data_IF_011921769910
#
_entry.id   IF_011921769910
#
_cell.length_a   1.000
_cell.length_b   1.000
_cell.length_c   1.000
_cell.angle_alpha   90.00
_cell.angle_beta   90.00
_cell.angle_gamma   90.00
#
_symmetry.space_group_name_H-M   'P 1'
#
loop_
_entity.id
_entity.type
_entity.pdbx_description
1 polymer ?
#
# COMPACT_ATOMS: atom_id res chain seq x y z
N UNK A 1 29.61 -15.01 43.38
CA UNK A 1 30.01 -15.21 42.32
C UNK A 1 28.45 -15.21 41.59
N UNK A 2 27.92 -13.82 40.73
CA UNK A 2 26.94 -14.23 39.81
C UNK A 2 27.52 -14.59 38.52
N UNK A 3 26.91 -15.23 38.22
CA UNK A 3 27.16 -16.09 37.22
C UNK A 3 26.16 -15.02 36.08
N UNK A 4 26.71 -14.50 35.06
CA UNK A 4 25.99 -14.06 34.09
C UNK A 4 25.59 -15.42 33.02
N UNK A 5 24.59 -15.22 32.77
CA UNK A 5 23.90 -16.07 32.02
C UNK A 5 24.25 -15.70 30.62
N UNK A 6 25.40 -16.68 30.11
CA UNK A 6 25.50 -16.29 28.80
C UNK A 6 24.14 -16.19 27.87
N UNK A 7 23.54 -15.08 27.62
CA UNK A 7 22.66 -15.33 26.02
C UNK A 7 23.14 -16.18 25.19
N UNK A 8 22.42 -17.54 25.31
CA UNK A 8 22.57 -18.34 23.97
C UNK A 8 22.99 -17.71 22.60
N UNK A 9 24.19 -17.67 22.21
CA UNK A 9 24.60 -17.03 20.59
C UNK A 9 23.92 -17.73 19.59
N UNK A 10 22.49 -17.60 19.67
CA UNK A 10 21.80 -17.71 18.00
C UNK A 10 22.75 -17.47 16.74
N UNK A 11 23.82 -17.86 16.63
CA UNK A 11 24.29 -17.55 15.26
C UNK A 11 23.69 -18.56 13.89
N UNK A 12 22.69 -19.69 13.99
CA UNK A 12 22.34 -19.69 12.67
C UNK A 12 20.94 -19.10 12.49
N UNK A 13 20.04 -18.72 13.41
CA UNK A 13 19.17 -17.79 13.58
C UNK A 13 19.60 -15.98 12.68
N UNK A 14 20.89 -15.79 13.51
CA UNK A 14 21.04 -14.66 13.02
C UNK A 14 21.84 -14.56 11.44
N UNK A 15 22.40 -15.66 11.08
CA UNK A 15 22.61 -15.88 9.82
C UNK A 15 21.87 -16.13 8.90
N UNK A 16 20.34 -16.79 8.69
CA UNK A 16 19.42 -16.76 8.20
C UNK A 16 18.51 -15.41 8.15
N UNK A 17 18.61 -14.81 9.39
CA UNK A 17 18.20 -13.65 8.88
C UNK A 17 18.73 -12.52 8.04
N UNK A 18 20.01 -12.50 8.26
CA UNK A 18 21.24 -12.09 7.36
C UNK A 18 20.67 -12.13 5.60
N UNK A 19 20.29 -13.44 5.69
CA UNK A 19 20.55 -14.05 4.44
C UNK A 19 18.71 -13.44 3.74
N UNK A 20 17.92 -13.48 4.48
CA UNK A 20 16.66 -12.98 4.17
C UNK A 20 16.86 -11.37 4.22
N UNK A 21 17.51 -10.52 4.51
CA UNK A 21 17.72 -9.77 4.59
C UNK A 21 18.68 -8.98 3.16
N UNK A 22 19.43 -9.60 2.69
CA UNK A 22 20.08 -10.11 1.50
C UNK A 22 19.18 -10.01 0.40
N UNK A 23 18.15 -10.78 0.59
CA UNK A 23 16.74 -11.41 -0.58
C UNK A 23 16.24 -10.14 -0.69
N UNK A 24 16.23 -9.49 0.34
CA UNK A 24 15.40 -8.67 0.32
C UNK A 24 15.58 -7.08 0.05
N UNK A 25 17.21 -6.60 0.23
CA UNK A 25 17.68 -6.15 -0.60
C UNK A 25 17.88 -6.29 -2.13
N UNK A 26 17.74 -7.26 -2.41
CA UNK A 26 17.74 -7.37 -4.36
C UNK A 26 16.21 -7.37 -5.11
N UNK A 27 15.39 -7.09 -4.15
CA UNK A 27 14.02 -6.88 -4.67
C UNK A 27 13.34 -5.49 -4.16
N UNK A 28 14.38 -4.63 -3.18
CA UNK A 28 14.10 -3.82 -2.95
C UNK A 28 14.38 -2.05 -3.33
N UNK A 29 13.75 -1.15 -3.92
CA UNK A 29 14.61 0.05 -4.38
C UNK A 29 15.27 0.96 -3.55
N UNK A 30 16.68 0.62 -3.10
CA UNK A 30 17.46 1.27 -2.17
C UNK A 30 17.12 1.95 -0.79
N UNK A 31 16.24 1.33 -0.05
CA UNK A 31 15.80 1.91 1.39
C UNK A 31 17.37 1.69 2.08
N UNK A 32 18.27 3.27 2.47
CA UNK A 32 19.18 3.63 2.81
C UNK A 32 18.84 3.14 4.76
N UNK A 33 19.54 2.22 4.89
CA UNK A 33 19.30 1.67 6.52
C UNK A 33 19.57 3.35 7.10
N UNK A 34 18.18 2.84 8.08
CA UNK A 34 18.17 4.37 9.05
C UNK A 34 18.26 5.16 8.19
N UNK A 35 18.51 5.59 6.76
CA UNK A 35 18.51 7.43 6.68
C UNK A 35 16.64 7.68 6.16
N UNK A 36 16.35 8.36 6.20
CA UNK A 36 14.76 9.45 5.78
C UNK A 36 14.53 8.68 4.58
N UNK A 37 13.19 8.26 4.48
CA UNK A 37 13.03 7.53 2.87
C UNK A 37 13.04 8.41 1.87
N UNK A 38 13.79 8.51 0.98
CA UNK A 38 13.88 9.63 -0.36
C UNK A 38 12.93 9.81 -1.03
N UNK A 39 11.73 9.83 -1.53
CA UNK A 39 11.12 9.62 -2.82
C UNK A 39 11.45 10.31 -3.94
N UNK A 40 12.50 10.62 -3.93
CA UNK A 40 13.35 11.68 -4.89
C UNK A 40 13.25 10.98 -6.63
N UNK A 41 12.73 9.53 -6.68
CA UNK A 41 13.02 9.10 -8.03
C UNK A 41 12.05 8.13 -8.16
N UNK A 42 11.30 8.28 -7.24
CA UNK A 42 9.74 7.64 -7.33
C UNK A 42 8.38 8.68 -8.15
N UNK A 43 8.81 8.71 -9.37
CA UNK A 43 7.85 9.52 -10.39
C UNK A 43 6.21 9.24 -10.42
N UNK A 44 5.52 9.72 -9.48
CA UNK A 44 4.39 9.58 -9.51
C UNK A 44 3.46 8.51 -9.24
N UNK A 45 3.18 8.41 -7.67
CA UNK A 45 2.21 7.22 -7.22
C UNK A 45 1.34 7.63 -6.22
N UNK A 46 -0.20 6.47 -7.06
CA UNK A 46 -1.19 6.68 -6.68
C UNK A 46 -2.04 6.03 -7.92
N UNK A 47 -3.30 5.55 -7.65
CA UNK A 47 -3.57 4.63 -8.99
C UNK A 47 -4.31 5.62 -10.04
N UNK A 48 -3.17 4.87 -11.08
CA UNK A 48 -3.34 5.60 -12.56
C UNK A 48 -4.72 6.52 -12.81
N UNK A 49 -4.87 7.34 -12.60
CA UNK A 49 -6.68 7.59 -13.15
C UNK A 49 -6.68 7.75 -14.45
N UNK A 50 -7.02 6.59 -14.63
CA UNK A 50 -7.94 5.99 -16.33
C UNK A 50 -7.22 7.37 -16.75
N UNK A 51 -6.47 7.66 -17.41
CA UNK A 51 -5.87 8.31 -18.42
C UNK A 51 -5.16 7.31 -19.78
N UNK A 52 -6.13 6.89 -20.13
CA UNK A 52 -5.84 6.64 -21.69
C UNK A 52 -4.46 6.51 -22.50
N UNK A 53 -3.64 7.41 -22.03
CA UNK A 53 -2.39 7.77 -22.26
C UNK A 53 -1.57 7.38 -21.39
N UNK A 54 -2.13 6.31 -20.10
CA UNK A 54 -0.62 5.99 -19.39
C UNK A 54 -0.95 4.62 -19.13
N UNK A 55 -2.31 4.08 -19.79
CA UNK A 55 -2.50 2.85 -19.20
C UNK A 55 -3.31 2.08 -20.68
N UNK A 56 -2.91 0.75 -20.59
CA UNK A 56 -3.67 0.10 -22.23
C UNK A 56 -5.33 -0.10 -21.82
N UNK A 57 -5.57 0.54 -20.49
CA UNK A 57 -7.04 0.26 -20.36
C UNK A 57 -7.56 0.49 -18.58
N UNK A 58 -8.39 0.29 -18.27
CA UNK A 58 -9.09 0.37 -16.76
C UNK A 58 -8.94 -0.93 -16.15
N UNK A 59 -8.73 -2.24 -16.45
CA UNK A 59 -8.59 -3.54 -15.99
C UNK A 59 -6.64 -3.66 -15.88
N UNK A 60 -6.28 -4.51 -14.88
CA UNK A 60 -4.89 -4.54 -14.88
C UNK A 60 -4.71 -5.30 -16.12
N UNK A 61 -2.87 -5.46 -16.58
CA UNK A 61 -2.59 -6.03 -17.51
C UNK A 61 -1.17 -6.68 -17.57
N UNK A 62 -0.51 -6.82 -18.19
CA UNK A 62 0.95 -7.84 -17.95
C UNK A 62 1.74 -7.18 -17.03
N UNK A 63 2.09 -5.86 -16.78
CA UNK A 63 2.29 -5.03 -15.71
C UNK A 63 2.28 -5.60 -14.23
N UNK A 64 0.69 -5.28 -14.05
CA UNK A 64 0.30 -6.03 -12.48
C UNK A 64 0.39 -7.74 -12.51
N UNK A 65 0.75 -8.75 -13.96
CA UNK A 65 0.85 -9.25 -14.03
C UNK A 65 2.16 -10.13 -13.47
N UNK A 66 3.29 -9.55 -14.34
CA UNK A 66 4.24 -9.48 -13.92
C UNK A 66 5.45 -9.14 -12.12
N UNK A 67 4.17 -8.12 -11.72
CA UNK A 67 4.55 -7.55 -10.52
C UNK A 67 4.24 -8.85 -9.34
N UNK A 68 2.89 -9.15 -9.54
CA UNK A 68 2.56 -10.41 -8.79
C UNK A 68 3.36 -11.86 -9.16
N UNK A 69 4.17 -12.21 -9.83
CA UNK A 69 4.90 -13.06 -10.26
C UNK A 69 6.15 -12.47 -9.26
N UNK A 70 6.47 -11.83 -9.91
CA UNK A 70 8.23 -10.92 -8.98
C UNK A 70 7.77 -10.96 -7.18
N UNK A 71 6.77 -10.60 -7.06
CA UNK A 71 6.61 -10.48 -5.38
C UNK A 71 6.12 -12.43 -4.91
N UNK A 72 5.79 -13.10 -5.70
CA UNK A 72 5.76 -14.27 -5.04
C UNK A 72 6.85 -15.39 -5.55
N UNK A 73 7.84 -14.94 -6.47
CA UNK A 73 9.34 -15.26 -6.30
C UNK A 73 9.90 -15.05 -5.36
N UNK A 74 10.10 -13.64 -4.38
CA UNK A 74 10.15 -13.36 -3.48
C UNK A 74 9.71 -14.14 -2.40
N UNK A 75 8.93 -14.75 -1.98
CA UNK A 75 8.55 -15.39 -1.04
C UNK A 75 9.09 -16.92 -1.04
N UNK A 76 9.33 -17.71 -2.59
CA UNK A 76 10.13 -18.34 -3.06
C UNK A 76 11.62 -18.53 -2.29
N UNK A 77 11.86 -17.66 -3.05
CA UNK A 77 13.60 -17.26 -2.78
C UNK A 77 13.41 -17.48 -1.09
N UNK A 78 12.69 -16.59 -0.36
CA UNK A 78 12.93 -16.70 1.25
C UNK A 78 12.92 -18.42 1.60
N UNK A 79 11.86 -18.94 0.82
CA UNK A 79 11.07 -20.32 1.49
C UNK A 79 12.77 -20.84 0.94
N UNK A 80 13.96 -21.06 0.16
CA UNK A 80 14.80 -21.64 0.36
C UNK A 80 15.58 -21.47 1.54
N UNK A 81 15.77 -20.40 1.66
CA UNK A 81 16.72 -20.25 3.09
C UNK A 81 15.82 -20.01 4.51
N UNK A 82 14.40 -20.40 4.55
CA UNK A 82 14.05 -19.99 6.16
C UNK A 82 12.58 -20.55 5.47
N UNK A 83 12.91 -22.56 5.45
CA UNK A 83 11.92 -23.34 5.37
C UNK A 83 10.20 -23.11 5.88
N UNK A 84 9.85 -22.29 6.97
CA UNK A 84 8.38 -22.02 7.04
C UNK A 84 7.93 -21.79 6.04
N UNK A 85 8.68 -20.35 5.52
CA UNK A 85 8.67 -19.86 4.30
C UNK A 85 7.85 -18.14 4.31
N UNK A 86 7.15 -17.80 3.46
CA UNK A 86 7.08 -16.15 3.51
C UNK A 86 5.64 -15.98 3.20
N UNK A 87 4.87 -15.38 2.98
CA UNK A 87 3.61 -14.93 2.02
C UNK A 87 4.18 -12.92 1.95
N UNK A 88 3.05 -12.46 0.81
CA UNK A 88 3.35 -11.18 0.62
C UNK A 88 1.71 -11.10 0.89
N UNK A 89 0.82 -10.02 1.36
CA UNK A 89 -0.23 -9.25 1.71
C UNK A 89 -0.19 -8.30 1.11
N UNK A 90 -0.81 -8.01 0.13
CA UNK A 90 -1.61 -6.95 -0.80
C UNK A 90 -2.83 -6.12 -0.65
N UNK A 91 -2.73 -5.12 0.14
CA UNK A 91 -4.22 -4.33 0.78
C UNK A 91 -4.28 -3.52 -0.45
N UNK A 92 -5.21 -3.38 -0.48
CA UNK A 92 -6.00 -2.10 -1.57
C UNK A 92 -6.23 -0.74 -1.17
N UNK A 93 -6.06 0.17 -1.68
CA UNK A 93 -6.38 1.26 -1.44
C UNK A 93 -7.25 2.23 -2.36
N UNK A 94 -7.73 1.39 -3.40
CA UNK A 94 -8.47 1.50 -4.16
C UNK A 94 -9.96 2.40 -3.64
N UNK A 95 -10.56 1.82 -2.83
CA UNK A 95 -12.22 1.61 -2.46
C UNK A 95 -11.90 3.50 -1.15
N UNK A 96 -10.78 3.27 -1.00
CA UNK A 96 -10.56 4.61 0.36
C UNK A 96 -10.35 5.43 -0.79
N UNK A 97 -9.48 5.44 -1.62
CA UNK A 97 -9.69 6.91 -2.38
C UNK A 97 -10.54 7.50 -3.43
N UNK A 98 -10.90 6.40 -4.59
CA UNK A 98 -11.64 6.85 -5.59
C UNK A 98 -12.76 7.65 -5.48
N UNK A 99 -13.73 8.12 -3.84
CA UNK A 99 -14.15 9.04 -3.92
C UNK A 99 -14.00 10.26 -4.43
N UNK A 100 -12.66 10.56 -3.97
CA UNK A 100 -11.36 11.42 -3.86
C UNK A 100 -11.12 11.51 -5.00
N UNK A 101 -10.94 10.83 -6.05
CA UNK A 101 -10.49 10.56 -7.27
C UNK A 101 -11.33 11.00 -8.34
N UNK A 102 -13.05 10.81 -8.15
CA UNK A 102 -13.40 10.43 -8.99
C UNK A 102 -13.47 9.44 -9.89
N UNK A 103 -13.39 8.42 -9.59
CA UNK A 103 -13.61 6.56 -10.14
C UNK A 103 -14.60 6.06 -9.83
N UNK A 104 -15.33 5.44 -10.57
CA UNK A 104 -16.39 4.87 -9.59
C UNK A 104 -16.22 3.84 -9.09
N UNK A 105 -16.67 3.14 -8.19
CA UNK A 105 -17.29 2.07 -7.43
C UNK A 105 -16.68 0.72 -7.77
N UNK A 106 -17.64 0.79 -9.08
CA UNK A 106 -17.55 -0.79 -9.75
C UNK A 106 -16.17 -0.78 -10.56
N UNK A 107 -15.30 0.22 -10.95
CA UNK A 107 -14.69 0.12 -11.57
C UNK A 107 -13.46 0.01 -10.68
N UNK A 108 -13.03 0.18 -9.46
CA UNK A 108 -12.40 -0.09 -7.97
C UNK A 108 -12.72 -2.16 -8.43
N UNK A 109 -14.19 -1.97 -8.06
CA UNK A 109 -14.65 -3.51 -7.83
C UNK A 109 -13.81 -4.36 -8.66
N UNK A 110 -13.82 -4.04 -9.92
CA UNK A 110 -13.54 -5.03 -11.39
C UNK A 110 -12.06 -5.22 -11.29
N UNK A 111 -11.50 -3.86 -11.31
CA UNK A 111 -9.73 -4.11 -11.31
C UNK A 111 -9.14 -4.98 -10.21
N UNK A 112 -10.27 -5.09 -8.88
CA UNK A 112 -9.54 -5.74 -7.99
C UNK A 112 -10.00 -7.01 -8.03
N UNK A 113 -11.29 -7.34 -8.76
CA UNK A 113 -11.38 -9.03 -8.88
C UNK A 113 -10.25 -9.70 -10.06
N UNK A 114 -10.12 -8.78 -11.18
CA UNK A 114 -9.43 -9.01 -12.22
C UNK A 114 -7.96 -9.55 -11.72
N UNK A 115 -7.15 -8.52 -11.06
CA UNK A 115 -5.82 -8.63 -10.16
C UNK A 115 -5.78 -10.15 -9.22
N UNK A 116 -7.06 -10.45 -8.58
CA UNK A 116 -7.22 -11.33 -7.65
C UNK A 116 -7.18 -12.70 -8.72
N UNK A 117 -8.08 -12.75 -10.01
CA UNK A 117 -7.90 -13.68 -10.83
C UNK A 117 -6.85 -13.83 -11.91
N UNK A 118 -5.77 -13.06 -11.69
CA UNK A 118 -4.54 -13.12 -12.13
C UNK A 118 -3.57 -13.91 -11.49
N UNK A 119 -3.64 -13.62 -9.74
CA UNK A 119 -2.88 -14.66 -9.08
C UNK A 119 -3.35 -16.06 -8.78
N UNK A 120 -4.73 -16.29 -9.35
CA UNK A 120 -5.08 -17.86 -9.43
C UNK A 120 -4.61 -18.54 -10.47
N UNK A 121 -5.13 -17.66 -11.73
CA UNK A 121 -5.08 -17.68 -13.04
C UNK A 121 -3.26 -18.66 -13.05
N UNK A 122 -1.88 -17.58 -12.42
CA UNK A 122 -1.07 -18.15 -12.46
C UNK A 122 -0.55 -18.90 -11.53
N UNK A 123 -1.64 -19.56 -10.63
CA UNK A 123 -1.18 -20.05 -9.00
C UNK A 123 -0.25 -19.52 -7.83
N UNK A 124 -0.24 -18.18 -7.88
CA UNK A 124 0.91 -17.65 -7.04
C UNK A 124 0.37 -17.60 -5.65
N UNK A 125 0.87 -18.65 -5.17
CA UNK A 125 0.53 -19.77 -4.27
C UNK A 125 0.65 -18.51 -2.89
N UNK A 126 1.79 -17.68 -2.97
CA UNK A 126 2.33 -17.07 -1.63
C UNK A 126 1.51 -15.51 -1.44
N UNK A 127 1.21 -15.25 -2.71
CA UNK A 127 -0.08 -14.10 -2.55
C UNK A 127 -1.15 -13.81 -1.91
N UNK A 128 -1.42 -12.88 -1.00
CA UNK A 128 -2.90 -12.68 -0.05
C UNK A 128 -3.56 -11.41 -0.50
N UNK A 129 -4.60 -11.07 -0.26
CA UNK A 129 -5.36 -10.07 -0.95
C UNK A 129 -5.90 -9.70 0.53
N UNK A 130 -5.79 -8.09 0.66
CA UNK A 130 -6.59 -7.54 1.87
C UNK A 130 -7.37 -6.56 1.51
N UNK A 131 -8.78 -6.64 1.50
CA UNK A 131 -9.54 -6.11 1.22
C UNK A 131 -10.31 -4.95 2.56
N UNK A 132 -10.49 -3.51 2.55
CA UNK A 132 -11.39 -2.87 2.80
C UNK A 132 -12.28 -3.48 3.95
N UNK A 133 -13.00 -4.37 3.40
CA UNK A 133 -14.26 -4.94 3.69
C UNK A 133 -13.60 -6.29 4.75
N UNK A 134 -12.31 -6.58 4.87
CA UNK A 134 -11.79 -7.70 5.28
C UNK A 134 -10.90 -6.53 6.76
N UNK A 135 -10.94 -5.67 6.82
CA UNK A 135 -10.36 -4.87 7.92
C UNK A 135 -11.51 -3.87 8.67
N UNK A 136 -12.79 -3.91 7.97
CA UNK A 136 -13.93 -4.14 8.90
C UNK A 136 -14.80 -4.89 9.32
N UNK A 137 -14.25 -5.96 8.91
CA UNK A 137 -14.57 -7.97 10.04
C UNK A 137 -15.90 -7.66 8.89
N UNK A 138 -16.29 -7.57 7.69
CA UNK A 138 -17.60 -7.43 7.05
C UNK A 138 -17.36 -8.77 5.82
N UNK A 139 -18.53 -9.51 5.77
CA UNK A 139 -18.03 -10.75 4.95
C UNK A 139 -17.84 -10.75 3.61
N UNK A 140 -17.29 -11.65 3.25
CA UNK A 140 -17.22 -11.44 1.20
C UNK A 140 -18.82 -11.25 0.80
N UNK A 141 -18.76 -10.22 -0.46
CA UNK A 141 -20.05 -9.74 -1.19
C UNK A 141 -19.89 -9.67 -2.17
N UNK A 142 -20.91 -9.58 -3.27
CA UNK A 142 -21.26 -9.68 -4.54
C UNK A 142 -20.93 -7.84 -4.54
N UNK A 143 -20.61 -7.82 -6.11
CA UNK A 143 -20.84 -6.40 -6.81
C UNK A 143 -21.57 -5.69 -6.32
N UNK A 144 -22.83 -6.16 -6.43
CA UNK A 144 -24.25 -4.99 -5.91
C UNK A 144 -24.10 -4.51 -4.78
N UNK A 145 -23.73 -5.41 -3.96
CA UNK A 145 -23.37 -5.10 -2.50
C UNK A 145 -22.47 -4.05 -2.36
N UNK A 146 -21.14 -4.43 -2.72
CA UNK A 146 -20.04 -3.61 -2.90
C UNK A 146 -20.68 -2.40 -3.54
N UNK A 147 -20.95 -2.07 -4.66
CA UNK A 147 -21.22 -0.86 -4.73
C UNK A 147 -22.32 -0.04 -4.40
N UNK A 148 -23.20 -0.89 -3.91
CA UNK A 148 -24.31 0.00 -3.31
C UNK A 148 -23.71 0.21 -1.62
N UNK A 149 -22.87 -0.42 -1.18
CA UNK A 149 -22.38 0.03 0.57
C UNK A 149 -21.13 0.65 0.37
N UNK A 150 -20.77 0.85 -0.61
CA UNK A 150 -19.02 1.43 -1.01
C UNK A 150 -19.18 2.91 -0.06
N UNK A 151 -19.78 3.61 0.10
CA UNK A 151 -19.75 4.81 0.81
C UNK A 151 -20.14 4.60 2.47
N UNK A 152 -20.65 3.85 2.89
CA UNK A 152 -20.69 3.18 3.94
C UNK A 152 -19.57 2.72 4.44
N UNK A 153 -19.06 1.69 4.01
CA UNK A 153 -17.71 1.13 4.38
C UNK A 153 -16.98 2.53 4.54
N UNK A 154 -16.50 2.99 3.30
CA UNK A 154 -15.67 4.40 3.16
C UNK A 154 -15.68 5.07 4.88
N UNK A 155 -17.21 5.54 5.15
CA UNK A 155 -17.62 6.06 6.27
C UNK A 155 -17.27 5.57 7.70
N UNK A 156 -17.55 4.06 7.55
CA UNK A 156 -17.26 3.47 8.95
C UNK A 156 -15.52 3.26 8.82
N UNK A 157 -14.62 3.08 8.02
CA UNK A 157 -13.24 3.54 8.25
C UNK A 157 -13.21 4.88 9.14
N UNK A 158 -13.49 5.84 8.47
CA UNK A 158 -13.45 6.92 9.23
C UNK A 158 -13.68 7.15 10.63
N UNK A 159 -15.23 6.57 10.76
CA UNK A 159 -15.96 6.77 12.16
C UNK A 159 -14.63 5.81 13.47
N UNK A 160 -14.59 4.55 12.63
CA UNK A 160 -13.30 3.54 13.16
C UNK A 160 -12.00 4.05 13.98
N UNK A 161 -11.54 4.60 12.83
CA UNK A 161 -10.36 4.95 13.02
C UNK A 161 -9.49 6.27 13.01
N UNK A 162 -10.58 7.44 12.39
CA UNK A 162 -9.92 8.59 12.38
C UNK A 162 -9.71 8.80 13.95
N UNK A 163 -8.12 9.71 13.93
CA UNK A 163 -7.99 10.73 14.87
C UNK A 163 -8.13 11.86 14.58
N UNK A 164 -8.90 12.43 15.63
CA UNK A 164 -9.78 14.24 15.68
C UNK A 164 -8.54 14.61 15.78
N UNK A 165 -7.53 14.44 16.31
CA UNK A 165 -6.50 15.10 16.01
C UNK A 165 -5.63 15.91 15.18
N UNK A 166 -5.70 14.66 14.36
CA UNK A 166 -4.91 14.83 12.89
C UNK A 166 -4.83 15.93 11.95
N UNK A 167 -3.94 16.93 11.97
CA UNK A 167 -4.45 17.43 10.84
C UNK A 167 -3.19 17.33 9.65
N UNK A 168 -3.71 17.48 8.03
CA UNK A 168 -3.09 17.32 7.36
C UNK A 168 -1.66 18.24 7.53
N UNK A 169 -2.13 19.64 7.57
CA UNK A 169 -1.51 21.08 7.38
C UNK A 169 -0.24 20.62 8.44
N UNK A 170 -0.59 20.64 9.47
CA UNK A 170 0.62 20.57 10.28
C UNK A 170 1.17 19.23 10.39
N UNK A 171 0.81 18.37 10.18
CA UNK A 171 1.50 17.00 9.99
C UNK A 171 2.57 16.99 9.10
N UNK A 172 2.14 17.84 7.95
CA UNK A 172 3.19 17.93 6.45
C UNK A 172 4.35 19.08 6.92
N UNK A 173 3.97 19.98 7.94
CA UNK A 173 4.86 20.76 8.17
C UNK A 173 5.97 19.81 9.35
N UNK A 174 5.09 18.56 10.20
CA UNK A 174 6.02 18.32 10.96
C UNK A 174 7.09 17.18 10.59
N UNK A 175 6.62 16.11 9.77
CA UNK A 175 7.12 14.98 9.71
C UNK A 175 7.43 14.83 7.78
N UNK A 176 8.47 14.71 7.62
CA UNK A 176 9.09 14.78 6.21
C UNK A 176 8.47 13.59 5.54
N UNK A 177 8.12 12.32 6.03
CA UNK A 177 7.48 11.07 5.47
C UNK A 177 6.33 11.57 4.66
N UNK A 178 5.29 12.19 5.59
CA UNK A 178 4.04 12.97 5.27
C UNK A 178 4.01 13.84 4.39
N UNK A 179 5.27 14.79 4.26
CA UNK A 179 5.60 15.43 3.06
C UNK A 179 6.10 15.19 1.93
N UNK A 180 6.96 13.64 2.01
CA UNK A 180 7.19 13.05 0.90
C UNK A 180 5.81 13.07 0.28
N UNK A 181 4.81 12.06 0.80
CA UNK A 181 3.92 11.28 0.70
C UNK A 181 2.87 12.11 -0.25
N UNK A 182 2.85 13.81 0.32
CA UNK A 182 1.61 14.84 0.13
C UNK A 182 2.84 15.47 -1.36
N UNK A 183 3.70 15.69 -1.55
CA UNK A 183 4.45 16.08 -2.47
C UNK A 183 4.53 15.39 -3.73
N UNK A 184 4.16 13.35 -3.20
CA UNK A 184 4.29 12.65 -4.94
C UNK A 184 2.54 12.78 -4.82
N UNK A 185 1.91 12.79 -3.48
CA UNK A 185 0.07 13.39 -4.92
C UNK A 185 0.37 14.66 -5.30
N UNK A 186 0.75 15.59 -5.16
CA UNK A 186 0.87 16.74 -5.88
C UNK A 186 1.46 16.31 -7.38
N UNK A 187 2.48 15.89 -7.66
CA UNK A 187 3.05 15.14 -8.74
C UNK A 187 1.84 14.43 -9.56
N UNK A 188 1.46 13.65 -9.10
CA UNK A 188 0.55 12.58 -9.16
C UNK A 188 -0.43 13.47 -10.14
N UNK A 189 -1.05 14.46 -8.93
CA UNK A 189 -2.89 14.96 -9.36
C UNK A 189 -2.39 15.94 -10.49
N UNK A 190 -1.44 16.22 -10.36
CA UNK A 190 -0.90 17.11 -11.50
C UNK A 190 -1.13 16.68 -13.24
N UNK A 191 -0.66 15.71 -13.30
CA UNK A 191 -0.36 14.78 -14.38
C UNK A 191 -1.54 14.46 -14.56
N UNK A 192 -2.63 13.49 -13.70
CA UNK A 192 -3.83 13.03 -13.57
C UNK A 192 -4.80 13.52 -14.14
N UNK A 193 -4.98 14.75 -13.26
CA UNK A 193 -6.18 15.95 -13.28
C UNK A 193 -5.98 16.82 -14.63
N UNK A 194 -5.10 16.93 -15.14
CA UNK A 194 -4.46 17.25 -16.56
C UNK A 194 -5.71 16.96 -17.54
N UNK A 195 -6.35 16.44 -17.90
CA UNK A 195 -7.73 15.92 -18.69
C UNK A 195 -8.38 16.53 -18.61
N UNK A 196 -9.13 17.02 -17.09
CA UNK A 196 -10.36 17.38 -16.73
C UNK A 196 -10.49 18.25 -17.01
N UNK A 197 -11.20 19.08 -17.69
CA UNK A 197 -10.98 20.14 -18.33
C UNK A 197 -12.16 21.23 -17.68
N UNK A 198 -12.52 20.86 -16.82
CA UNK A 198 -13.94 21.40 -16.02
C UNK A 198 -13.62 21.72 -14.46
N UNK A 199 -12.03 21.90 -14.44
CA UNK A 199 -12.27 21.69 -12.57
C UNK A 199 -11.67 23.27 -12.38
N UNK A 200 -11.13 24.00 -13.14
CA UNK A 200 -10.83 25.67 -12.73
C UNK A 200 -11.34 26.44 -13.88
N UNK A 201 -11.30 27.42 -13.44
CA UNK A 201 -11.58 28.89 -13.81
C UNK A 201 -9.74 29.34 -13.99
N UNK A 202 -8.93 29.00 -13.44
CA UNK A 202 -7.56 29.77 -13.39
C UNK A 202 -7.00 28.29 -13.13
N UNK A 203 -5.69 28.50 -13.49
CA UNK A 203 -4.21 28.22 -13.11
C UNK A 203 -4.29 28.31 -11.34
N UNK A 204 -4.39 29.26 -10.56
CA UNK A 204 -4.28 29.22 -9.36
C UNK A 204 -5.31 28.12 -8.68
N UNK A 205 -6.50 28.18 -9.39
CA UNK A 205 -7.59 27.45 -8.91
C UNK A 205 -7.18 26.67 -8.78
N UNK A 206 -6.85 25.72 -10.04
CA UNK A 206 -6.38 24.53 -10.27
C UNK A 206 -5.26 23.97 -9.11
N UNK A 207 -4.07 24.81 -9.07
CA UNK A 207 -3.05 24.45 -8.28
C UNK A 207 -3.75 24.28 -6.77
N UNK A 208 -4.52 25.05 -6.16
CA UNK A 208 -5.18 24.87 -4.73
C UNK A 208 -6.13 23.79 -4.58
N UNK A 209 -6.97 23.25 -5.91
CA UNK A 209 -8.07 22.27 -5.80
C UNK A 209 -6.85 21.07 -5.81
N UNK A 210 -5.51 20.60 -6.95
CA UNK A 210 -4.72 19.79 -6.28
C UNK A 210 -4.80 19.41 -4.94
N UNK A 211 -4.27 20.62 -4.70
CA UNK A 211 -3.49 21.07 -2.86
C UNK A 211 -4.25 20.39 -2.04
N UNK A 212 -5.86 21.23 -2.29
CA UNK A 212 -6.69 20.29 -1.04
C UNK A 212 -7.46 18.68 -1.30
N UNK A 213 -7.30 18.33 -2.59
CA UNK A 213 -7.26 16.93 -3.29
C UNK A 213 -6.22 16.10 -2.25
N UNK A 214 -4.83 16.39 -2.59
CA UNK A 214 -3.63 15.75 -2.19
C UNK A 214 -4.02 15.53 -0.32
N UNK A 215 -4.42 16.85 0.07
CA UNK A 215 -4.79 16.85 1.76
C UNK A 215 -5.91 15.74 2.54
N UNK A 216 -6.92 15.46 1.23
CA UNK A 216 -7.99 14.77 1.75
C UNK A 216 -7.43 13.50 1.36
N UNK A 217 -6.60 12.67 0.62
CA UNK A 217 -6.18 11.45 -0.16
C UNK A 217 -5.01 11.30 1.44
N UNK A 218 -4.14 12.44 1.98
CA UNK A 218 -3.11 12.21 3.08
C UNK A 218 -3.94 11.87 4.53
N UNK A 219 -4.89 12.84 4.35
CA UNK A 219 -5.60 12.65 5.93
C UNK A 219 -6.38 10.96 5.94
N UNK A 220 -7.28 10.90 4.63
CA UNK A 220 -7.27 9.19 4.20
C UNK A 220 -6.82 8.10 4.46
N UNK A 221 -5.60 8.14 4.11
CA UNK A 221 -4.53 7.21 3.69
C UNK A 221 -4.15 7.51 4.98
N UNK A 222 -4.02 8.30 6.14
CA UNK A 222 -3.29 8.24 7.74
C UNK A 222 -4.79 7.54 8.43
N UNK A 223 -5.99 7.65 8.15
CA UNK A 223 -7.10 6.35 8.66
C UNK A 223 -7.11 5.39 8.21
N UNK A 224 -6.83 4.84 6.96
CA UNK A 224 -6.46 3.79 6.61
C UNK A 224 -5.22 2.63 7.16
N UNK A 225 -4.67 3.42 7.25
CA UNK A 225 -2.98 2.82 8.19
C UNK A 225 -2.90 3.15 9.35
N UNK A 226 -3.64 3.53 10.49
CA UNK A 226 -4.94 3.19 11.52
C UNK A 226 -5.37 2.08 11.42
N UNK A 227 -6.31 1.92 10.49
CA UNK A 227 -7.04 0.85 10.38
C UNK A 227 -6.43 -1.09 9.94
N UNK A 228 -4.88 -0.52 9.07
CA UNK A 228 -4.26 -1.09 8.99
C UNK A 228 -3.51 -2.02 10.45
N UNK A 229 -3.46 -1.33 11.14
CA UNK A 229 -2.47 -1.17 12.25
C UNK A 229 -3.14 -1.82 13.56
N UNK A 230 -4.36 -1.57 13.81
CA UNK A 230 -4.82 -2.15 14.37
C UNK A 230 -5.64 -3.52 14.14
N UNK A 231 -5.70 -3.99 12.95
CA UNK A 231 -6.69 -5.30 12.66
C UNK A 231 -5.70 -6.20 12.45
N UNK A 232 -4.18 -5.49 12.24
CA UNK A 232 -2.89 -6.85 11.68
C UNK A 232 -1.76 -6.48 12.73
N UNK A 233 -1.68 -5.68 13.44
CA UNK A 233 -0.66 -5.65 14.12
C UNK A 233 0.50 -4.04 13.45
N UNK A 234 1.31 -3.73 14.22
CA UNK A 234 2.06 -2.40 13.89
C UNK A 234 3.06 -3.27 12.53
N UNK A 235 3.35 -2.58 11.69
CA UNK A 235 4.23 -3.05 10.67
C UNK A 235 5.95 -2.86 10.94
N UNK A 236 5.66 -1.49 11.91
CA UNK A 236 7.31 -1.48 12.88
C UNK A 236 7.64 -2.43 14.29
N UNK A 237 6.44 -2.97 14.65
CA UNK A 237 6.70 -2.92 16.24
C UNK A 237 7.92 -4.11 16.71
N UNK A 238 8.51 -3.53 17.82
CA UNK A 238 9.65 -4.43 17.86
C UNK A 238 9.26 -5.72 19.29
N UNK A 239 8.25 -5.64 19.20
CA UNK A 239 7.45 -6.74 20.33
C UNK A 239 6.64 -7.57 19.63
N UNK A 240 7.44 -8.74 19.39
CA UNK A 240 7.40 -10.34 19.35
C UNK A 240 6.70 -10.90 18.42
N UNK A 241 5.55 -10.35 18.01
CA UNK A 241 4.48 -11.06 16.87
C UNK A 241 5.22 -10.51 15.43
N UNK A 242 4.44 -11.75 14.56
CA UNK A 242 4.59 -11.85 12.84
C UNK A 242 5.08 -10.25 12.40
N UNK A 243 6.49 -9.81 12.22
CA UNK A 243 6.68 -9.01 11.67
C UNK A 243 5.99 -8.76 10.48
N UNK A 244 5.53 -7.56 9.83
CA UNK A 244 4.93 -7.36 8.75
C UNK A 244 5.79 -6.45 7.68
N UNK A 245 6.68 -7.22 6.95
CA UNK A 245 7.56 -6.07 6.72
C UNK A 245 7.11 -5.38 5.15
N UNK A 246 7.26 -3.85 5.10
CA UNK A 246 6.80 -3.46 4.23
C UNK A 246 7.92 -3.40 2.64
N UNK A 247 7.71 -4.08 2.11
CA UNK A 247 8.00 -4.21 0.22
C UNK A 247 7.54 -3.14 -1.00
N UNK A 248 8.44 -2.50 -1.22
CA UNK A 248 8.14 -1.55 -2.32
C UNK A 248 8.47 -2.78 -3.53
N UNK A 249 7.64 -2.96 -4.19
CA UNK A 249 7.37 -3.55 -5.48
C UNK A 249 7.36 -2.71 -6.84
N UNK A 250 8.36 -3.24 -7.84
CA UNK A 250 8.55 -2.01 -9.12
C UNK A 250 7.47 -1.82 -9.99
N UNK A 251 6.12 -3.07 -9.63
CA UNK A 251 5.33 -3.27 -10.76
C UNK A 251 4.26 -3.05 -10.18
N UNK A 252 4.00 -3.31 -8.63
CA UNK A 252 2.56 -3.06 -7.40
C UNK A 252 2.64 -1.88 -7.08
N UNK A 253 2.33 -0.76 -7.50
CA UNK A 253 2.91 0.76 -6.41
C UNK A 253 1.51 1.06 -6.32
N UNK A 254 0.38 0.93 -6.50
CA UNK A 254 -0.87 1.34 -5.76
C UNK A 254 -1.51 0.58 -4.71
N UNK A 255 -0.71 -0.33 -4.20
CA UNK A 255 -0.70 -1.39 -2.99
C UNK A 255 0.13 -1.29 -1.78
N UNK A 256 -0.49 -1.54 -0.94
CA UNK A 256 0.36 -1.78 0.43
C UNK A 256 0.80 -2.94 0.55
N UNK A 257 2.32 -3.46 0.59
CA UNK A 257 2.65 -4.71 -0.01
C UNK A 257 3.34 -4.99 1.22
N UNK A 258 3.06 -5.72 2.08
CA UNK A 258 3.63 -6.34 3.27
C UNK A 258 4.38 -7.89 3.53
N UNK A 259 5.27 -8.04 3.28
CA UNK A 259 5.69 -9.37 3.77
C UNK A 259 5.35 -10.17 4.95
N UNK A 260 5.47 -11.27 5.15
CA UNK A 260 5.04 -11.65 6.13
C UNK A 260 5.55 -12.93 6.42
N UNK A 261 6.85 -13.07 7.64
CA UNK A 261 7.44 -14.64 7.86
C UNK A 261 6.35 -15.62 8.56
N UNK A 262 6.34 -16.74 8.21
CA UNK A 262 5.54 -17.85 8.47
C UNK A 262 5.75 -18.27 10.30
#
# INVERSE_FOLDING_TARGET
MCTVKEESDDSPARDVAKAILQVLADYTVNCQRGGPMSWENAEGFLPTIMSFDKTLGVLPDLGEELALQHLNGLCLNITQIYLPGAEVRISSEGLVHNDILGVPDEVVWDYGEALRQIAVDQNLAHIRFIRLADLLEHPRSTKEFYVTHASRLRRELTLRFQDPSFDPREAINADMDLLLTYRGYIKFLTKDLAHRPKLAKSERARVEEISQTARRMLARGQIYASAIKAQRGDYNAADGGARLIPVIDRLLYDYRVCLRLA
#
